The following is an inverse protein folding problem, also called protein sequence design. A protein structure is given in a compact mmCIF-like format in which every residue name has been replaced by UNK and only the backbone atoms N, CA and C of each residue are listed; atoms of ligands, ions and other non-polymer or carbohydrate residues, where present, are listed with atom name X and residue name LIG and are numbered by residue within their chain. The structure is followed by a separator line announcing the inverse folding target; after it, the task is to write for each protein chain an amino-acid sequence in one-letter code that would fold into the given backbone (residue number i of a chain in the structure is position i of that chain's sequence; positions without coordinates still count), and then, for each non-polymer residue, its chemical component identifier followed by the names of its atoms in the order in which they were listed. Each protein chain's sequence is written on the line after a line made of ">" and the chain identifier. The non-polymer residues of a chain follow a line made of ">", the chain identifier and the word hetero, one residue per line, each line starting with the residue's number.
data_IF_519934407213
#
_entry.id   IF_519934407213
#
_cell.length_a   1.000
_cell.length_b   1.000
_cell.length_c   1.000
_cell.angle_alpha   90.00
_cell.angle_beta   90.00
_cell.angle_gamma   90.00
#
_symmetry.space_group_name_H-M   'P 1'
#
loop_
_entity.id
_entity.type
_entity.pdbx_description
1 polymer ?
#
# COMPACT_ATOMS: atom_id res chain seq x y z
N UNK A 1 -10.63 8.42 14.72
CA UNK A 1 -12.09 7.31 15.42
C UNK A 1 -11.27 6.46 15.94
N UNK A 2 -11.71 6.05 17.20
CA UNK A 2 -10.56 5.14 18.37
C UNK A 2 -10.75 3.85 17.25
N UNK A 3 -9.61 2.94 18.02
CA UNK A 3 -9.26 1.46 16.67
C UNK A 3 -10.53 0.34 16.70
N UNK A 4 -10.87 0.36 17.71
CA UNK A 4 -12.43 -0.41 18.10
C UNK A 4 -13.53 -0.30 17.04
N UNK A 5 -13.75 1.15 17.12
CA UNK A 5 -14.78 1.58 15.72
C UNK A 5 -14.44 1.78 14.05
N UNK A 6 -13.17 1.72 14.12
CA UNK A 6 -12.56 1.65 12.85
C UNK A 6 -12.37 0.34 12.73
N UNK A 7 -12.46 -1.32 13.42
CA UNK A 7 -12.49 -2.48 13.22
C UNK A 7 -14.03 -2.75 12.71
N UNK A 8 -14.96 -2.13 13.91
CA UNK A 8 -16.67 -2.65 13.92
C UNK A 8 -16.96 -1.67 12.89
N UNK A 9 -16.23 -0.23 12.30
CA UNK A 9 -17.28 0.07 11.05
C UNK A 9 -16.48 -0.90 9.19
N UNK A 10 -15.28 -1.32 9.55
CA UNK A 10 -15.26 -2.01 8.59
C UNK A 10 -15.63 -3.36 8.47
N UNK A 11 -16.55 -4.36 9.73
CA UNK A 11 -16.94 -5.62 9.43
C UNK A 11 -18.43 -4.77 9.55
N UNK A 12 -19.14 -4.17 9.87
CA UNK A 12 -20.38 -3.41 9.66
C UNK A 12 -20.22 -3.03 8.13
N UNK A 13 -19.35 -2.28 7.60
CA UNK A 13 -19.19 -2.44 5.23
C UNK A 13 -18.75 -3.50 5.26
N UNK A 14 -18.98 -4.76 5.54
CA UNK A 14 -18.69 -6.00 5.48
C UNK A 14 -17.32 -6.00 4.69
N UNK A 15 -16.30 -5.55 5.25
CA UNK A 15 -14.57 -5.66 4.95
C UNK A 15 -14.46 -7.12 5.14
N UNK A 16 -13.80 -7.45 4.28
CA UNK A 16 -12.64 -9.06 4.57
C UNK A 16 -11.35 -8.55 5.50
N UNK A 17 -10.92 -7.19 5.47
CA UNK A 17 -10.16 -6.71 5.82
C UNK A 17 -9.92 -5.63 6.44
N UNK A 18 -8.70 -5.21 6.74
CA UNK A 18 -8.27 -4.06 7.39
C UNK A 18 -6.61 -3.57 6.52
N UNK A 19 -6.32 -2.55 6.54
CA UNK A 19 -5.14 -1.75 6.85
C UNK A 19 -4.87 -0.83 7.46
N UNK A 20 -3.77 -1.12 8.60
CA UNK A 20 -3.04 0.04 9.51
C UNK A 20 -2.33 0.18 9.17
N UNK A 21 -2.24 1.80 10.06
CA UNK A 21 -0.56 2.87 9.75
C UNK A 21 -0.56 2.48 11.17
N UNK A 22 1.22 1.88 10.87
CA UNK A 22 2.03 1.75 12.44
C UNK A 22 2.40 2.94 13.09
N UNK A 23 2.20 4.15 12.31
CA UNK A 23 2.68 5.42 12.74
C UNK A 23 1.28 5.82 13.52
N UNK A 24 0.50 5.95 13.56
CA UNK A 24 -0.84 6.62 13.87
C UNK A 24 -1.91 6.10 14.32
N UNK A 25 -1.63 4.51 14.66
CA UNK A 25 -3.10 4.19 14.53
C UNK A 25 -2.91 2.87 15.49
N UNK A 26 -1.60 2.06 14.64
CA UNK A 26 -1.31 0.82 15.48
C UNK A 26 0.46 0.91 15.36
N UNK A 27 1.13 1.30 16.54
CA UNK A 27 2.38 1.55 16.87
C UNK A 27 3.09 0.47 17.45
N UNK A 28 3.87 -0.01 17.03
CA UNK A 28 4.54 -0.92 17.41
C UNK A 28 5.14 -1.43 18.58
N UNK A 29 5.51 -0.35 19.05
CA UNK A 29 6.23 0.11 20.43
C UNK A 29 5.15 0.46 21.48
N UNK A 30 4.04 0.84 21.12
CA UNK A 30 3.66 1.31 22.36
C UNK A 30 1.88 0.08 22.81
N UNK A 31 2.19 -0.78 21.66
CA UNK A 31 1.38 -2.09 21.58
C UNK A 31 2.36 -3.34 21.99
N UNK A 32 1.80 -3.67 23.48
CA UNK A 32 2.31 -4.70 24.26
C UNK A 32 1.83 -6.21 23.74
N UNK A 33 2.68 -7.06 24.07
CA UNK A 33 2.00 -8.69 23.73
C UNK A 33 0.81 -9.03 24.12
N UNK A 34 0.30 -8.62 25.27
CA UNK A 34 -1.35 -8.65 25.43
C UNK A 34 -2.28 -7.47 24.58
N UNK A 35 -1.65 -6.51 24.28
CA UNK A 35 -2.87 -5.73 23.15
C UNK A 35 -2.69 -6.14 21.97
N UNK A 36 -1.54 -6.86 21.30
CA UNK A 36 -1.36 -7.71 19.90
C UNK A 36 -2.34 -8.50 19.86
N UNK A 37 -2.79 -8.93 21.55
CA UNK A 37 -3.47 -10.48 21.45
C UNK A 37 -5.06 -10.49 21.30
N UNK A 38 -5.25 -8.90 22.33
CA UNK A 38 -6.73 -8.54 21.92
C UNK A 38 -6.79 -7.44 20.20
N UNK A 39 -5.87 -6.92 20.07
CA UNK A 39 -6.42 -6.36 18.50
C UNK A 39 -6.89 -7.90 17.89
N UNK A 40 -6.01 -8.71 17.52
CA UNK A 40 -6.07 -10.12 17.37
C UNK A 40 -7.54 -11.01 17.16
N UNK A 41 -7.59 -10.88 18.40
CA UNK A 41 -8.94 -11.34 18.83
C UNK A 41 -10.26 -10.46 18.43
N UNK A 42 -10.13 -8.81 18.49
CA UNK A 42 -11.17 -8.25 18.02
C UNK A 42 -11.42 -8.49 16.40
N UNK A 43 -10.14 -8.24 15.44
CA UNK A 43 -10.57 -8.83 14.43
C UNK A 43 -11.29 -10.47 13.86
N UNK A 44 -10.80 -11.30 14.29
CA UNK A 44 -11.17 -12.13 14.23
C UNK A 44 -12.71 -12.85 14.79
N UNK A 45 -13.23 -11.78 15.78
CA UNK A 45 -14.57 -11.75 16.85
C UNK A 45 -15.38 -11.41 15.19
N UNK A 46 -14.93 -10.53 14.18
CA UNK A 46 -15.28 -9.98 13.10
C UNK A 46 -15.28 -10.44 11.72
N UNK A 47 -14.29 -11.68 11.60
CA UNK A 47 -13.96 -12.48 10.56
C UNK A 47 -12.79 -11.37 9.71
N UNK A 48 -12.58 -10.52 10.14
CA UNK A 48 -11.44 -9.70 9.19
C UNK A 48 -10.11 -10.03 9.51
N UNK A 49 -9.31 -9.86 8.42
CA UNK A 49 -8.01 -9.89 8.26
C UNK A 49 -7.13 -9.00 8.63
N UNK A 50 -5.98 -8.88 8.46
CA UNK A 50 -5.02 -7.67 8.33
C UNK A 50 -4.34 -7.83 6.83
N UNK A 51 -5.06 -6.75 6.22
CA UNK A 51 -4.59 -7.11 4.60
C UNK A 51 -3.11 -6.33 4.17
N UNK A 52 -2.61 -5.23 4.88
CA UNK A 52 -1.60 -4.80 5.01
C UNK A 52 -0.96 -3.94 6.57
N UNK A 53 -0.13 -3.90 6.83
CA UNK A 53 0.29 -2.58 7.35
C UNK A 53 1.27 -1.34 6.69
N UNK A 54 0.77 0.15 7.03
CA UNK A 54 1.63 0.94 6.37
C UNK A 54 2.63 1.37 7.28
N UNK A 55 3.37 1.82 6.14
CA UNK A 55 4.98 2.86 7.48
C UNK A 55 4.72 4.01 6.95
N UNK A 56 4.12 4.89 7.23
CA UNK A 56 4.65 6.68 6.59
C UNK A 56 5.52 6.73 6.93
N UNK A 57 6.46 7.51 6.36
CA UNK A 57 7.99 7.61 6.29
C UNK A 57 7.71 9.55 5.90
N UNK A 58 8.66 9.86 7.19
CA UNK A 58 8.60 11.55 6.76
C UNK A 58 9.86 12.14 5.68
N UNK A 59 10.77 11.38 5.42
CA UNK A 59 11.51 11.63 4.32
C UNK A 59 11.18 10.27 3.60
N UNK A 60 12.48 10.64 2.52
CA UNK A 60 12.40 9.42 1.52
C UNK A 60 13.52 8.71 2.10
N UNK A 61 13.26 7.19 1.66
CA UNK A 61 13.71 6.14 2.11
C UNK A 61 15.15 6.46 2.19
N UNK A 62 15.72 6.79 1.03
CA UNK A 62 17.50 6.47 1.33
C UNK A 62 18.19 7.72 1.70
N UNK A 63 17.32 8.60 2.29
CA UNK A 63 17.59 10.05 2.42
C UNK A 63 18.67 9.92 3.60
N UNK A 64 20.05 10.01 3.80
CA UNK A 64 21.16 10.43 4.87
C UNK A 64 20.94 10.60 6.12
N UNK A 65 19.69 11.67 6.58
CA UNK A 65 19.62 11.66 7.74
C UNK A 65 18.83 10.96 8.61
N UNK A 66 19.24 10.48 9.72
CA UNK A 66 18.64 9.03 10.48
C UNK A 66 17.95 7.84 10.03
N UNK A 67 19.20 7.77 8.39
CA UNK A 67 18.79 6.33 8.13
C UNK A 67 18.55 5.32 8.91
N UNK A 68 19.41 5.19 9.79
CA UNK A 68 19.74 4.05 10.36
C UNK A 68 18.84 3.25 11.71
N UNK A 69 18.10 4.90 12.14
CA UNK A 69 16.69 4.63 12.79
C UNK A 69 15.38 4.85 12.13
N UNK A 70 15.46 4.71 10.80
CA UNK A 70 14.16 4.94 9.78
C UNK A 70 14.64 3.26 9.12
N UNK A 71 15.81 2.59 9.46
CA UNK A 71 15.35 1.14 9.33
C UNK A 71 15.39 0.68 10.45
N UNK A 72 15.72 0.46 11.27
CA UNK A 72 15.22 0.29 12.47
C UNK A 72 13.53 0.00 12.77
N UNK A 73 13.30 1.54 12.53
CA UNK A 73 11.34 1.53 12.18
C UNK A 73 10.92 0.74 12.04
N UNK A 74 11.65 0.27 10.15
CA UNK A 74 10.33 -0.44 9.39
C UNK A 74 10.62 -2.11 9.48
N UNK A 75 12.44 -2.25 10.17
CA UNK A 75 12.59 -3.83 10.63
C UNK A 75 11.47 -3.59 12.04
N UNK A 76 11.31 -2.87 12.95
CA UNK A 76 10.22 -3.30 13.67
C UNK A 76 8.72 -3.50 13.47
N UNK A 77 8.37 -2.73 12.34
CA UNK A 77 7.05 -2.66 11.75
C UNK A 77 6.82 -4.21 11.20
N UNK A 78 7.92 -4.78 10.51
CA UNK A 78 7.90 -5.81 9.74
C UNK A 78 7.62 -6.86 11.07
N UNK A 79 8.50 -6.89 12.26
CA UNK A 79 8.16 -7.99 13.16
C UNK A 79 6.77 -7.67 13.75
N UNK A 80 6.83 -6.76 13.95
CA UNK A 80 5.07 -6.63 14.47
C UNK A 80 4.06 -6.97 13.20
N UNK A 81 4.15 -6.88 11.91
CA UNK A 81 3.65 -7.47 11.06
C UNK A 81 3.36 -9.08 10.86
N UNK A 82 4.66 -9.11 11.19
CA UNK A 82 4.75 -10.97 11.76
C UNK A 82 4.11 -11.66 13.05
N UNK A 83 4.21 -10.56 14.05
CA UNK A 83 3.34 -10.93 15.19
C UNK A 83 2.18 -11.07 14.67
N UNK A 84 1.13 -10.02 14.04
CA UNK A 84 -0.21 -9.99 13.96
C UNK A 84 -0.24 -10.97 12.79
N UNK A 85 0.30 -11.72 11.92
CA UNK A 85 -0.37 -12.69 11.25
C UNK A 85 -0.23 -11.71 9.46
N UNK A 86 0.37 -11.04 9.80
CA UNK A 86 -0.32 -9.69 8.18
C UNK A 86 1.76 -10.09 7.60
N UNK A 87 1.18 -10.39 6.24
CA UNK A 87 2.45 -10.74 5.52
C UNK A 87 2.76 -9.41 4.70
N UNK A 88 2.36 -8.08 4.63
CA UNK A 88 2.72 -7.00 3.85
C UNK A 88 2.99 -5.62 4.55
N UNK A 89 3.81 -5.23 4.51
CA UNK A 89 4.46 -4.10 4.94
C UNK A 89 4.46 -3.18 3.35
N UNK A 90 3.42 -1.99 3.31
CA UNK A 90 3.65 -0.95 2.46
C UNK A 90 4.28 -0.01 2.92
N UNK A 91 4.96 0.68 1.92
CA UNK A 91 6.02 2.05 2.51
C UNK A 91 6.26 2.82 1.00
N UNK A 92 5.55 4.12 1.15
CA UNK A 92 5.95 5.25 0.15
C UNK A 92 7.77 6.03 0.26
N UNK A 93 8.29 4.94 -0.52
CA UNK A 93 9.48 5.00 -0.50
C UNK A 93 10.57 7.00 -1.10
N UNK A 94 9.50 7.35 -1.53
CA UNK A 94 9.46 9.09 -1.99
C UNK A 94 10.19 8.80 -3.68
N UNK A 95 10.91 9.99 -4.07
CA UNK A 95 11.11 9.87 -5.62
C UNK A 95 12.07 9.08 -5.59
N UNK A 96 12.07 8.66 -6.57
CA UNK A 96 13.49 7.61 -7.58
C UNK A 96 14.70 8.80 -7.38
N UNK A 97 15.64 8.25 -6.79
CA UNK A 97 17.28 8.87 -7.20
C UNK A 97 17.70 8.66 -9.04
N UNK A 98 18.49 9.72 -9.12
CA UNK A 98 19.09 9.94 -10.38
C UNK A 98 20.47 9.12 -10.70
N UNK A 99 19.92 8.16 -11.73
CA UNK A 99 19.65 7.25 -11.95
C UNK A 99 21.96 6.93 -12.12
N UNK A 100 22.40 5.52 -11.73
CA UNK A 100 24.23 5.80 -10.95
C UNK A 100 24.31 6.79 -10.44
N UNK A 101 23.68 7.26 -9.60
CA UNK A 101 24.27 8.67 -8.73
C UNK A 101 24.76 7.99 -7.40
N UNK A 102 24.76 8.25 -6.13
CA UNK A 102 25.80 7.76 -5.06
C UNK A 102 24.15 7.20 -4.07
N UNK A 103 23.04 8.22 -4.27
CA UNK A 103 21.85 8.02 -3.85
C UNK A 103 21.14 6.78 -4.16
N UNK A 104 21.41 6.49 -5.37
CA UNK A 104 20.83 5.45 -5.99
C UNK A 104 21.37 4.14 -5.79
N UNK A 105 22.69 4.10 -5.42
CA UNK A 105 23.40 2.88 -4.64
C UNK A 105 22.98 2.91 -3.55
N UNK A 106 23.00 4.03 -2.72
CA UNK A 106 21.76 3.73 -1.00
C UNK A 106 20.99 3.50 -1.40
N UNK A 107 19.84 3.52 -1.77
CA UNK A 107 18.07 3.10 -2.05
C UNK A 107 18.84 1.66 -2.49
N UNK A 108 19.23 1.23 -3.38
CA UNK A 108 19.39 -0.11 -3.76
C UNK A 108 19.79 -0.89 -2.93
N UNK A 109 21.26 -0.53 -2.26
CA UNK A 109 21.67 -1.40 -0.67
C UNK A 109 20.44 -1.54 0.27
N UNK A 110 19.66 -0.32 0.86
CA UNK A 110 18.39 -0.20 1.70
C UNK A 110 17.65 -1.36 1.29
N UNK A 111 17.07 -1.36 0.14
CA UNK A 111 16.08 -2.17 -0.97
C UNK A 111 16.66 -3.61 -0.24
N UNK A 112 17.57 -3.38 -0.81
CA UNK A 112 17.95 -5.38 -0.32
C UNK A 112 18.09 -5.65 0.74
N UNK A 113 18.44 -4.89 1.54
CA UNK A 113 18.70 -5.21 3.37
C UNK A 113 17.07 -5.61 3.65
N UNK A 114 16.11 -4.56 3.45
CA UNK A 114 14.61 -4.66 3.82
C UNK A 114 14.03 -5.83 3.21
N UNK A 115 14.21 -6.14 1.99
CA UNK A 115 13.94 -7.23 0.90
C UNK A 115 14.21 -8.43 2.14
N UNK A 116 15.56 -8.43 2.17
CA UNK A 116 16.02 -10.15 2.98
C UNK A 116 15.45 -9.75 4.25
N UNK A 117 15.26 -8.71 5.09
CA UNK A 117 14.88 -8.67 6.30
C UNK A 117 13.44 -9.32 6.28
N UNK A 118 12.73 -8.81 5.17
CA UNK A 118 10.76 -9.30 5.41
C UNK A 118 11.32 -11.18 5.29
N UNK A 119 12.02 -11.25 3.97
CA UNK A 119 11.77 -12.57 3.60
C UNK A 119 12.48 -13.35 4.65
N UNK A 120 12.90 -13.34 5.90
CA UNK A 120 13.38 -13.61 7.49
C UNK A 120 12.15 -13.77 7.72
N UNK A 121 11.63 -12.39 8.17
CA UNK A 121 10.67 -12.56 8.91
C UNK A 121 9.19 -13.40 8.32
N UNK A 122 9.13 -13.40 6.86
CA UNK A 122 7.95 -13.87 6.78
C UNK A 122 6.65 -12.74 6.24
N UNK A 123 7.50 -11.49 5.64
CA UNK A 123 6.51 -10.19 5.79
C UNK A 123 7.37 -9.86 4.08
N UNK A 124 6.97 -9.76 3.01
CA UNK A 124 6.97 -8.97 2.11
C UNK A 124 6.71 -7.49 2.49
N UNK A 125 8.34 -6.90 1.97
CA UNK A 125 8.30 -5.30 1.83
C UNK A 125 7.39 -4.70 0.50
N UNK A 126 6.55 -4.02 0.83
CA UNK A 126 6.08 -3.28 -0.60
C UNK A 126 6.24 -1.92 -0.69
N UNK A 127 6.57 -1.25 -2.06
CA UNK A 127 7.11 -0.28 -2.24
C UNK A 127 5.96 0.58 -3.12
N UNK A 128 5.72 2.01 -3.06
CA UNK A 128 5.04 2.58 -3.66
C UNK A 128 6.14 3.90 -4.12
N UNK A 129 6.31 4.70 -5.45
CA UNK A 129 7.23 5.85 -5.38
C UNK A 129 6.18 6.79 -6.66
N UNK A 130 6.43 7.76 -6.48
CA UNK A 130 6.58 8.81 -7.27
C UNK A 130 6.78 7.94 -8.80
N UNK A 131 5.81 8.20 -9.88
CA UNK A 131 6.76 7.29 -11.38
C UNK A 131 5.83 7.79 -12.27
N UNK A 132 6.43 8.26 -13.21
CA UNK A 132 5.60 8.38 -14.47
C UNK A 132 6.03 7.24 -15.64
N UNK A 133 6.49 6.21 -15.14
CA UNK A 133 7.10 5.41 -15.82
C UNK A 133 7.17 3.58 -14.93
N UNK A 134 6.28 2.82 -15.38
CA UNK A 134 6.04 1.48 -15.59
C UNK A 134 7.42 0.80 -15.15
N UNK A 135 8.00 0.90 -16.43
CA UNK A 135 9.31 0.05 -16.67
C UNK A 135 10.11 0.90 -15.42
N UNK A 136 10.47 2.24 -15.50
CA UNK A 136 11.65 2.15 -14.18
C UNK A 136 11.11 1.97 -12.49
N UNK A 137 9.96 1.99 -12.54
CA UNK A 137 9.76 0.72 -11.53
C UNK A 137 10.08 -0.52 -11.28
N UNK A 138 9.60 -1.09 -12.63
CA UNK A 138 10.25 -2.78 -12.90
C UNK A 138 11.23 -3.08 -12.39
N UNK A 139 12.28 -2.13 -13.25
CA UNK A 139 13.73 -2.17 -13.48
C UNK A 139 14.23 -1.95 -11.88
N UNK A 140 13.46 -1.11 -10.97
CA UNK A 140 14.13 -1.01 -9.79
C UNK A 140 13.74 -2.56 -8.77
N UNK A 141 12.37 -2.82 -9.00
CA UNK A 141 11.72 -4.09 -8.02
C UNK A 141 12.45 -5.49 -8.99
N UNK A 142 13.20 -5.43 -9.98
CA UNK A 142 13.97 -6.48 -10.49
C UNK A 142 15.79 -6.70 -9.82
N UNK A 143 16.01 -5.11 -9.78
CA UNK A 143 17.49 -4.72 -9.63
C UNK A 143 17.67 -5.32 -7.81
N UNK A 144 16.68 -5.60 -7.31
CA UNK A 144 16.81 -5.75 -5.73
C UNK A 144 16.75 -7.57 -6.18
N UNK A 145 17.67 -8.51 -5.45
CA UNK A 145 18.04 -9.63 -5.25
C UNK A 145 18.19 -10.67 -4.26
N UNK A 146 18.23 -10.10 -2.93
CA UNK A 146 18.49 -10.59 -1.92
C UNK A 146 17.09 -10.90 -0.91
N UNK A 147 15.84 -10.37 -1.33
CA UNK A 147 14.66 -11.07 -1.22
C UNK A 147 13.50 -10.68 -1.59
N UNK A 148 12.22 -10.87 -1.91
CA UNK A 148 11.01 -10.80 -2.41
C UNK A 148 10.92 -8.71 -2.22
N UNK A 149 10.71 -8.02 -3.10
CA UNK A 149 10.41 -6.64 -3.25
C UNK A 149 9.09 -6.30 -4.31
N UNK A 150 8.00 -6.49 -3.75
CA UNK A 150 6.85 -5.48 -4.46
C UNK A 150 6.07 -4.52 -4.56
N UNK A 151 5.38 -3.90 -5.56
CA UNK A 151 5.09 -2.76 -5.53
C UNK A 151 3.35 -2.33 -4.81
N UNK A 152 3.08 -1.55 -3.83
CA UNK A 152 1.88 -1.14 -3.79
C UNK A 152 1.25 -0.33 -4.89
N UNK A 153 0.09 -0.77 -5.87
CA UNK A 153 -0.19 -0.10 -6.69
C UNK A 153 -1.52 0.43 -6.67
N UNK A 154 -1.51 1.81 -6.59
CA UNK A 154 -2.68 3.06 -6.84
C UNK A 154 -2.79 3.42 -7.83
N UNK A 155 -3.69 3.05 -8.06
CA UNK A 155 -4.36 3.85 -9.44
C UNK A 155 -4.77 5.14 -10.10
N UNK A 156 -4.71 5.62 -8.88
CA UNK A 156 -5.18 7.36 -8.70
C UNK A 156 -3.90 7.52 -8.99
N UNK A 157 -2.67 7.30 -8.35
CA UNK A 157 -1.32 7.75 -8.83
C UNK A 157 -1.09 8.18 -10.25
N UNK A 158 -1.42 6.93 -10.96
CA UNK A 158 -1.01 7.34 -12.87
C UNK A 158 -2.12 8.18 -13.23
N UNK A 159 -3.78 8.48 -12.89
CA UNK A 159 -4.45 8.77 -12.95
C UNK A 159 -4.23 10.66 -12.97
N UNK A 160 -3.05 10.91 -11.76
CA UNK A 160 -3.12 12.26 -11.54
C UNK A 160 -1.49 12.42 -12.25
N UNK A 161 -0.85 11.65 -13.13
CA UNK A 161 -0.13 11.76 -14.32
C UNK A 161 -0.70 11.83 -15.46
N UNK A 162 -2.37 12.00 -15.70
CA UNK A 162 -2.75 11.64 -16.63
C UNK A 162 -2.52 10.37 -17.61
N UNK A 163 -2.49 9.48 -16.96
CA UNK A 163 -2.18 8.12 -17.77
C UNK A 163 -3.44 7.59 -17.41
N UNK A 164 -3.35 6.41 -17.96
CA UNK A 164 -4.51 4.83 -17.65
C UNK A 164 -3.04 4.17 -16.73
N UNK A 165 -3.93 3.79 -16.03
CA UNK A 165 -3.27 2.64 -14.85
C UNK A 165 -3.72 1.41 -15.35
N UNK A 166 -4.13 0.59 -16.19
CA UNK A 166 -4.45 -0.58 -17.00
C UNK A 166 -3.06 -0.79 -17.75
N UNK A 167 -1.99 0.20 -18.21
CA UNK A 167 -0.87 -0.29 -19.49
C UNK A 167 0.02 -0.73 -18.12
N UNK A 168 0.31 0.43 -17.00
CA UNK A 168 1.39 -0.15 -15.48
C UNK A 168 0.95 -0.68 -15.34
N UNK A 169 -0.25 -1.58 -14.98
CA UNK A 169 -0.61 -2.29 -14.05
C UNK A 169 0.09 -3.95 -14.83
N UNK A 170 -0.20 -4.07 -16.28
CA UNK A 170 0.16 -5.11 -16.86
C UNK A 170 1.84 -5.40 -16.76
N UNK A 171 2.43 -3.95 -17.14
CA UNK A 171 3.79 -3.96 -17.09
C UNK A 171 4.63 -4.62 -15.59
N UNK A 172 4.00 -4.26 -13.98
CA UNK A 172 4.22 -4.62 -13.15
C UNK A 172 3.47 -6.04 -12.66
N UNK A 173 2.55 -6.61 -13.48
CA UNK A 173 2.35 -7.58 -13.24
C UNK A 173 2.85 -8.91 -12.15
N UNK A 174 3.63 -9.04 -12.29
CA UNK A 174 4.47 -10.50 -11.78
C UNK A 174 5.43 -9.56 -10.36
N UNK A 175 5.02 -8.46 -10.01
CA UNK A 175 5.64 -7.71 -9.10
C UNK A 175 4.57 -6.91 -7.63
N UNK A 176 3.34 -6.95 -8.03
CA UNK A 176 2.18 -6.58 -7.30
C UNK A 176 1.92 -7.18 -6.05
N UNK A 177 2.13 -6.77 -5.25
CA UNK A 177 1.82 -7.06 -3.99
C UNK A 177 1.01 -6.37 -2.99
N UNK A 178 0.55 -5.26 -3.07
CA UNK A 178 -0.80 -5.02 -2.76
C UNK A 178 -1.66 -3.70 -3.70
N UNK A 179 -2.82 -3.63 -3.70
CA UNK A 179 -3.35 -2.89 -4.54
C UNK A 179 -4.70 -2.06 -3.99
N UNK A 180 -4.23 -0.58 -4.16
CA UNK A 180 -5.19 0.38 -3.51
C UNK A 180 -6.80 0.71 -3.98
N UNK A 181 -7.41 0.47 -3.90
CA UNK A 181 -8.90 0.62 -4.06
C UNK A 181 -8.74 2.46 -4.04
N UNK A 182 -8.30 3.22 -4.89
CA UNK A 182 -8.04 4.56 -4.58
C UNK A 182 -8.66 5.33 -5.91
N UNK A 183 -9.38 6.62 -5.89
CA UNK A 183 -9.86 7.30 -6.99
C UNK A 183 -9.57 8.46 -6.88
N UNK A 184 -9.27 9.40 -8.48
CA UNK A 184 -8.93 10.69 -8.00
C UNK A 184 -9.36 11.22 -9.43
N UNK A 185 -8.96 12.86 -9.89
CA UNK A 185 -9.52 13.11 -11.06
C UNK A 185 -7.92 14.36 -10.94
N UNK A 186 -7.44 13.92 -12.35
CA UNK A 186 -6.05 14.85 -12.40
C UNK A 186 -6.56 16.51 -12.52
N UNK A 187 -5.60 17.20 -12.23
CA UNK A 187 -5.71 18.79 -11.96
C UNK A 187 -4.99 19.05 -13.71
N UNK A 188 -5.63 19.66 -14.47
CA UNK A 188 -5.96 19.94 -15.91
C UNK A 188 -4.86 21.48 -15.44
N UNK A 189 -4.29 22.15 -14.50
CA UNK A 189 -3.72 23.52 -14.64
C UNK A 189 -2.59 22.68 -14.07
N UNK A 190 -2.17 21.47 -13.40
CA UNK A 190 -0.76 21.12 -12.72
C UNK A 190 -0.44 19.55 -13.16
N UNK A 191 -0.04 19.33 -14.37
CA UNK A 191 0.49 17.95 -14.32
C UNK A 191 1.15 17.34 -13.27
N UNK A 192 1.17 15.94 -13.12
CA UNK A 192 1.19 15.40 -11.88
C UNK A 192 0.38 15.58 -10.56
N UNK A 193 -0.44 16.33 -10.60
CA UNK A 193 -1.11 16.26 -8.93
C UNK A 193 -2.73 15.97 -9.46
N UNK A 194 -3.11 15.60 -8.56
CA UNK A 194 -4.96 15.37 -8.49
C UNK A 194 -5.49 15.38 -7.47
N UNK A 195 -7.15 15.52 -7.26
CA UNK A 195 -7.85 15.20 -6.31
C UNK A 195 -8.33 14.09 -5.84
N UNK A 196 -8.04 13.08 -4.79
CA UNK A 196 -8.91 12.35 -4.39
C UNK A 196 -10.49 12.56 -4.34
N UNK A 197 -10.97 11.56 -4.81
CA UNK A 197 -12.36 11.50 -4.93
C UNK A 197 -13.34 10.11 -4.88
N UNK A 198 -14.47 9.72 -4.30
CA UNK A 198 -15.08 9.24 -4.68
C UNK A 198 -15.15 7.63 -5.03
N UNK A 199 -14.84 6.97 -5.00
CA UNK A 199 -14.78 5.66 -6.11
C UNK A 199 -16.03 5.50 -6.89
N UNK A 200 -15.57 5.58 -8.27
CA UNK A 200 -16.46 5.40 -9.50
C UNK A 200 -17.41 6.95 -9.44
N UNK A 201 -16.46 8.16 -9.20
CA UNK A 201 -16.57 9.61 -9.69
C UNK A 201 -14.96 10.47 -10.05
N UNK A 202 -14.27 9.20 -10.38
CA UNK A 202 -12.78 9.83 -10.70
C UNK A 202 -12.64 9.33 -12.32
N UNK A 203 -11.44 9.56 -12.71
CA UNK A 203 -10.79 8.93 -14.07
C UNK A 203 -10.95 7.19 -13.92
N UNK A 204 -10.36 6.67 -12.34
CA UNK A 204 -10.09 5.27 -13.02
C UNK A 204 -11.39 4.67 -13.21
N UNK A 205 -10.95 4.15 -14.66
CA UNK A 205 -11.62 3.29 -15.23
C UNK A 205 -11.92 1.77 -14.61
N UNK A 206 -12.67 1.21 -13.40
CA UNK A 206 -12.55 0.47 -12.65
C UNK A 206 -12.82 -1.24 -13.18
N UNK A 207 -13.59 -1.11 -14.70
CA UNK A 207 -14.10 -2.12 -14.80
C UNK A 207 -12.89 -3.10 -15.93
N UNK A 208 -11.91 -2.03 -16.54
CA UNK A 208 -11.09 -2.66 -17.67
C UNK A 208 -10.04 -2.85 -16.50
N UNK A 209 -9.64 -1.87 -15.37
CA UNK A 209 -8.99 -2.29 -14.24
C UNK A 209 -8.58 -3.70 -13.49
N UNK A 210 -10.29 -3.73 -13.09
CA UNK A 210 -10.25 -4.89 -12.07
C UNK A 210 -10.27 -6.65 -13.33
N UNK A 211 -10.97 -6.13 -14.50
CA UNK A 211 -10.47 -7.33 -15.97
C UNK A 211 -9.10 -7.85 -15.89
N UNK A 212 -8.05 -6.55 -15.82
CA UNK A 212 -6.73 -6.86 -15.91
C UNK A 212 -6.45 -7.50 -14.48
N UNK A 213 -6.75 -7.01 -13.56
CA UNK A 213 -6.33 -7.78 -12.28
C UNK A 213 -6.55 -9.43 -12.07
N UNK A 214 -7.54 -9.44 -12.49
CA UNK A 214 -8.31 -11.08 -12.93
C UNK A 214 -7.22 -11.83 -13.81
N UNK A 215 -7.31 -11.48 -15.00
CA UNK A 215 -6.43 -11.72 -16.12
C UNK A 215 -4.85 -11.87 -15.42
N UNK A 216 -3.76 -11.26 -14.55
CA UNK A 216 -3.00 -11.39 -14.30
C UNK A 216 -2.86 -12.77 -13.30
N UNK A 217 -3.67 -12.59 -12.27
CA UNK A 217 -4.26 -13.98 -11.54
C UNK A 217 -3.72 -13.31 -10.16
N UNK A 218 -4.11 -11.95 -10.14
CA UNK A 218 -3.91 -11.48 -8.43
C UNK A 218 -4.81 -12.07 -7.49
N UNK A 219 -4.15 -12.20 -6.55
CA UNK A 219 -4.77 -12.81 -5.17
C UNK A 219 -4.99 -12.51 -3.77
N UNK A 220 -4.03 -11.20 -4.03
CA UNK A 220 -3.65 -10.18 -2.77
C UNK A 220 -5.21 -9.47 -2.59
N UNK A 221 -4.81 -8.37 -1.74
CA UNK A 221 -5.67 -7.35 -0.91
C UNK A 221 -5.82 -6.63 -1.80
N UNK A 222 -7.54 -5.96 -2.08
CA UNK A 222 -8.01 -4.92 -2.72
C UNK A 222 -8.43 -3.87 -1.55
N UNK A 223 -7.66 -2.74 -1.51
CA UNK A 223 -7.78 -1.83 -0.25
C UNK A 223 -8.49 -0.67 -0.72
N UNK A 224 -9.73 -0.47 0.24
CA UNK A 224 -10.04 0.92 -0.07
C UNK A 224 -9.51 2.09 1.08
N UNK A 225 -8.76 3.46 0.08
CA UNK A 225 -8.37 3.63 0.67
C UNK A 225 -8.80 5.82 0.03
N UNK A 226 -9.24 6.11 1.31
CA UNK A 226 -9.76 7.30 1.41
C UNK A 226 -9.12 8.29 2.69
N UNK A 227 -8.76 9.01 2.02
CA UNK A 227 -7.90 10.09 3.13
C UNK A 227 -8.75 11.36 3.19
N UNK A 228 -9.40 11.91 2.28
CA UNK A 228 -10.20 13.10 1.78
C UNK A 228 -11.94 13.08 1.70
N UNK A 229 -12.21 13.72 2.36
CA UNK A 229 -13.85 14.33 2.02
C UNK A 229 -14.16 14.28 3.00
N UNK A 230 -15.78 14.46 3.43
CA UNK A 230 -16.78 14.71 4.04
C UNK A 230 -17.35 13.89 5.07
N UNK A 231 -17.00 12.84 4.47
CA UNK A 231 -17.74 11.47 5.09
C UNK A 231 -16.89 9.92 4.47
N UNK A 232 -15.71 10.10 4.85
CA UNK A 232 -14.55 9.15 4.72
C UNK A 232 -15.23 7.30 4.65
N UNK A 233 -16.41 7.07 6.26
CA UNK A 233 -16.62 5.98 5.98
C UNK A 233 -17.98 5.45 5.36
N UNK A 234 -18.40 6.58 5.12
CA UNK A 234 -19.49 6.26 3.96
C UNK A 234 -19.20 6.07 2.37
N UNK A 235 -18.24 6.87 1.81
CA UNK A 235 -17.15 6.85 1.17
C UNK A 235 -16.63 5.24 0.57
N UNK A 236 -15.73 5.29 1.85
CA UNK A 236 -14.97 3.74 2.08
C UNK A 236 -16.22 2.67 1.66
N UNK A 237 -17.47 2.63 2.09
CA UNK A 237 -18.26 1.86 2.41
C UNK A 237 -19.09 1.71 1.24
N UNK A 238 -19.47 2.61 0.30
CA UNK A 238 -19.63 2.91 -1.04
C UNK A 238 -18.74 2.31 -1.88
N UNK A 239 -17.71 2.88 -2.04
CA UNK A 239 -16.46 2.26 -2.70
C UNK A 239 -16.46 0.50 -3.03
N UNK A 240 -16.91 -0.07 -1.46
CA UNK A 240 -16.52 -1.58 -1.39
C UNK A 240 -17.72 -2.31 -1.56
N UNK A 241 -19.07 -1.74 -1.86
CA UNK A 241 -20.25 -1.90 -2.66
C UNK A 241 -19.85 -1.88 -4.48
N UNK A 242 -19.45 -0.45 -4.59
CA UNK A 242 -19.51 -0.77 -6.11
C UNK A 242 -18.51 -1.39 -6.63
N UNK A 243 -16.88 -1.82 -6.06
CA UNK A 243 -16.12 -2.55 -6.83
C UNK A 243 -16.48 -3.88 -6.84
N UNK A 244 -17.43 -4.25 -5.47
CA UNK A 244 -17.75 -6.10 -5.75
C UNK A 244 -19.01 -5.64 -6.23
N UNK A 245 -19.80 -4.82 -7.03
CA UNK A 245 -20.74 -4.77 -8.11
C UNK A 245 -20.23 -5.24 -9.50
N UNK A 246 -18.91 -4.32 -9.74
CA UNK A 246 -18.45 -4.11 -11.03
C UNK A 246 -17.11 -5.66 -11.50
N UNK A 247 -16.81 -6.14 -9.95
CA UNK A 247 -16.08 -7.43 -10.08
C UNK A 247 -16.74 -8.56 -9.99
N UNK A 248 -18.31 -8.85 -9.68
CA UNK A 248 -18.99 -9.60 -9.70
C UNK A 248 -19.87 -9.55 -11.26
N UNK A 249 -20.20 -8.72 -12.17
CA UNK A 249 -20.60 -9.05 -12.94
C UNK A 249 -20.13 -9.25 -14.79
#
# INVERSE_FOLDING_TARGET
>A
MPLRRTIQAAGDAGAAGVQFDCRTQVKPRELGTTARGELRHLLEERNLGIASLTMPLRKPLADEEHLDARLDALREAMDFAAELKCRTLTVAIGPWPVAKSPDAARLLDVLNDLAKYGNHVGVVFTISAPTDSATIAKEWLESVTQGPLQWDFDPASWVFLGQDPVPALKTLHEHIGHVQIREGLASLDRPGTGEETAVGRGEVEWEPLLACIDDIKYRGWLTVRRTNGSNVYEDSKNALAYIRRVAGG
#
